data_IF_155451391238
#
_entry.id   IF_155451391238
#
_cell.length_a   1.000
_cell.length_b   1.000
_cell.length_c   1.000
_cell.angle_alpha   90.00
_cell.angle_beta   90.00
_cell.angle_gamma   90.00
#
_symmetry.space_group_name_H-M   'P 1'
#
loop_
_entity.id
_entity.type
_entity.pdbx_description
1 polymer ?
#
# COMPACT_ATOMS: atom_id res chain seq x y z
N UNK A 1 11.51 33.15 20.57
CA UNK A 1 10.26 32.52 21.00
C UNK A 1 8.89 32.51 20.03
N UNK A 2 8.53 31.39 20.03
CA UNK A 2 7.24 30.86 19.68
C UNK A 2 6.83 31.70 18.33
N UNK A 3 6.85 30.61 17.13
CA UNK A 3 5.52 29.72 16.19
C UNK A 3 4.01 29.98 15.33
N UNK A 4 4.54 30.39 14.91
CA UNK A 4 3.26 30.63 13.72
C UNK A 4 3.06 29.05 13.62
N UNK A 5 1.15 29.37 13.73
CA UNK A 5 0.25 28.26 13.66
C UNK A 5 0.24 27.92 11.96
N UNK A 6 0.43 27.03 11.29
CA UNK A 6 0.43 26.58 9.99
C UNK A 6 -1.45 25.85 9.64
N UNK A 7 -1.76 26.85 9.17
CA UNK A 7 -3.37 26.05 8.69
C UNK A 7 -3.11 24.47 8.02
N UNK A 8 -3.32 23.50 8.04
CA UNK A 8 -3.33 22.32 6.58
C UNK A 8 -4.64 22.41 5.54
N UNK A 9 -4.32 22.90 4.73
CA UNK A 9 -4.99 22.18 3.81
C UNK A 9 -5.23 21.14 3.49
N UNK A 10 -6.45 20.70 3.66
CA UNK A 10 -6.50 18.77 3.65
C UNK A 10 -7.45 19.52 2.04
N UNK A 11 -7.11 19.17 1.31
CA UNK A 11 -7.91 18.72 -0.14
C UNK A 11 -9.33 17.90 0.14
N UNK A 12 -10.54 18.62 -0.30
CA UNK A 12 -11.63 18.05 -0.70
C UNK A 12 -12.30 16.67 -1.28
N UNK A 13 -12.64 15.71 -0.53
CA UNK A 13 -12.74 14.58 -1.24
C UNK A 13 -13.61 14.28 -2.58
N UNK A 14 -13.26 14.07 -3.49
CA UNK A 14 -14.25 14.40 -4.78
C UNK A 14 -15.41 13.50 -4.86
N UNK A 15 -16.57 14.13 -5.05
CA UNK A 15 -18.13 13.56 -4.66
C UNK A 15 -18.34 12.34 -5.60
N UNK A 16 -17.43 11.72 -6.61
CA UNK A 16 -18.15 10.79 -6.95
C UNK A 16 -17.11 9.65 -6.44
N UNK A 17 -16.58 9.55 -5.10
CA UNK A 17 -16.44 8.66 -4.29
C UNK A 17 -17.58 8.01 -3.71
N UNK A 18 -18.19 9.16 -3.46
CA UNK A 18 -19.12 8.68 -2.28
C UNK A 18 -20.34 8.18 -2.29
N UNK A 19 -20.47 8.34 -4.00
CA UNK A 19 -21.63 7.57 -5.03
C UNK A 19 -21.22 5.91 -4.90
N UNK A 20 -20.37 5.54 -5.07
CA UNK A 20 -19.88 4.06 -4.74
C UNK A 20 -20.05 3.34 -3.33
N UNK A 21 -19.94 4.57 -2.65
CA UNK A 21 -20.69 4.09 -1.62
C UNK A 21 -22.28 3.83 -0.96
N UNK A 22 -23.09 4.78 -1.40
CA UNK A 22 -24.03 5.00 -1.33
C UNK A 22 -25.09 3.75 -2.16
N UNK A 23 -24.20 2.75 -3.36
CA UNK A 23 -25.06 2.27 -4.24
C UNK A 23 -25.76 0.89 -3.60
N UNK A 24 -24.99 0.70 -2.37
CA UNK A 24 -25.56 -0.37 -1.96
C UNK A 24 -26.24 -0.22 -0.43
N UNK A 25 -27.16 -0.24 -0.14
CA UNK A 25 -28.15 0.71 1.37
C UNK A 25 -28.17 -0.88 2.53
N UNK A 26 -27.49 -1.77 1.98
CA UNK A 26 -27.16 -2.66 3.08
C UNK A 26 -25.70 -2.95 3.48
N UNK A 27 -24.71 -2.41 2.70
CA UNK A 27 -23.72 -2.38 3.50
C UNK A 27 -22.51 -1.55 4.82
N UNK A 28 -23.75 -0.35 4.81
CA UNK A 28 -23.19 0.76 5.85
C UNK A 28 -23.48 0.29 7.17
N UNK A 29 -24.64 -0.85 7.26
CA UNK A 29 -24.92 -1.32 8.55
C UNK A 29 -24.24 -2.23 9.54
N UNK A 30 -23.23 -2.60 8.47
CA UNK A 30 -21.74 -3.23 9.23
C UNK A 30 -20.52 -2.82 9.37
N UNK A 31 -20.90 -1.72 8.22
CA UNK A 31 -19.35 -0.94 8.41
C UNK A 31 -19.54 0.35 9.87
N UNK A 32 -20.72 0.97 9.77
CA UNK A 32 -21.33 1.52 11.73
C UNK A 32 -20.99 0.27 12.58
N UNK A 33 -21.36 -0.80 12.40
CA UNK A 33 -21.04 -1.26 13.89
C UNK A 33 -19.71 -1.48 13.96
N UNK A 34 -18.76 -1.99 13.46
CA UNK A 34 -17.38 -1.83 13.85
C UNK A 34 -16.62 -0.67 14.00
N UNK A 35 -17.70 0.48 13.54
CA UNK A 35 -16.99 1.98 14.06
C UNK A 35 -17.42 2.13 15.04
N UNK A 36 -18.96 1.88 15.52
CA UNK A 36 -19.47 2.48 16.90
C UNK A 36 -19.53 1.78 18.41
N UNK A 37 -18.09 1.07 18.32
CA UNK A 37 -18.04 0.60 19.52
C UNK A 37 -17.04 1.52 20.35
N UNK A 38 -17.04 2.34 20.51
CA UNK A 38 -16.43 3.88 21.10
C UNK A 38 -14.93 3.19 21.99
N UNK A 39 -13.75 4.15 21.93
CA UNK A 39 -12.96 4.51 22.54
C UNK A 39 -11.52 3.72 22.41
N UNK A 40 -10.93 3.83 20.60
CA UNK A 40 -9.56 3.84 20.70
C UNK A 40 -9.47 4.15 19.16
N UNK A 41 -9.65 5.15 18.73
CA UNK A 41 -9.12 5.69 16.92
C UNK A 41 -8.11 6.77 17.29
N UNK A 42 -7.93 7.29 17.97
CA UNK A 42 -6.48 8.10 17.36
C UNK A 42 -5.55 7.91 16.73
N UNK A 43 -5.80 6.58 15.65
CA UNK A 43 -4.96 6.74 14.25
C UNK A 43 -5.79 6.09 13.67
N UNK A 44 -5.46 6.92 12.18
CA UNK A 44 -6.59 6.78 11.48
C UNK A 44 -6.74 5.41 10.37
N UNK A 45 -8.39 5.30 10.39
CA UNK A 45 -8.33 4.02 9.62
C UNK A 45 -8.21 4.53 7.79
N UNK A 46 -6.29 3.74 7.64
CA UNK A 46 -6.00 4.47 6.23
C UNK A 46 -6.67 4.38 5.53
N UNK A 47 -7.31 5.69 4.51
CA UNK A 47 -7.36 5.63 3.22
C UNK A 47 -6.03 4.98 1.93
N UNK A 48 -5.25 5.02 2.80
CA UNK A 48 -4.00 4.61 1.97
C UNK A 48 -4.04 2.67 1.03
N UNK A 49 -4.25 1.91 2.06
CA UNK A 49 -4.52 0.41 2.08
C UNK A 49 -5.20 0.64 0.74
N UNK A 50 -6.62 0.76 1.25
CA UNK A 50 -7.94 0.66 0.27
C UNK A 50 -7.59 1.25 -1.48
N UNK A 51 -7.36 2.23 -1.23
CA UNK A 51 -6.83 2.98 -2.37
C UNK A 51 -5.60 2.49 -3.21
N UNK A 52 -4.69 1.76 -2.67
CA UNK A 52 -3.60 1.06 -2.90
C UNK A 52 -3.72 -0.10 -3.77
N UNK A 53 -5.19 -0.88 -2.91
CA UNK A 53 -5.86 -2.13 -3.04
C UNK A 53 -6.60 -2.43 -4.41
N UNK A 54 -7.40 -1.33 -4.73
CA UNK A 54 -8.25 -0.88 -5.67
C UNK A 54 -7.35 -0.94 -6.72
N UNK A 55 -5.93 0.21 -7.04
CA UNK A 55 -5.42 0.54 -7.82
C UNK A 55 -4.65 -0.97 -8.38
N UNK A 56 -4.26 -1.93 -7.30
CA UNK A 56 -3.71 -3.57 -7.77
C UNK A 56 -4.73 -4.44 -8.41
N UNK A 57 -5.98 -4.36 -7.94
CA UNK A 57 -7.33 -4.59 -8.90
C UNK A 57 -7.19 -4.04 -10.18
N UNK A 58 -7.22 -2.92 -10.33
CA UNK A 58 -7.80 -1.89 -11.71
C UNK A 58 -7.02 -2.65 -12.56
N UNK A 59 -5.33 -2.70 -12.29
CA UNK A 59 -4.38 -3.35 -13.06
C UNK A 59 -4.60 -4.51 -12.97
N UNK A 60 -4.35 -5.37 -12.74
CA UNK A 60 -5.15 -6.88 -12.41
C UNK A 60 -6.53 -7.52 -13.52
N UNK A 61 -7.41 -6.52 -13.46
CA UNK A 61 -8.28 -6.57 -14.61
C UNK A 61 -8.34 -5.81 -15.40
N UNK A 62 -6.82 -4.83 -15.94
CA UNK A 62 -6.83 -4.55 -16.99
C UNK A 62 -6.25 -5.29 -17.75
N UNK A 63 -5.48 -5.86 -17.67
CA UNK A 63 -4.53 -6.76 -18.19
C UNK A 63 -5.33 -8.04 -18.38
N UNK A 64 -6.04 -8.33 -17.63
CA UNK A 64 -7.11 -10.16 -17.90
C UNK A 64 -7.74 -10.59 -18.95
N UNK A 65 -7.98 -9.37 -20.07
CA UNK A 65 -9.41 -9.17 -21.03
C UNK A 65 -8.35 -9.71 -22.28
N UNK A 66 -7.32 -9.30 -22.43
CA UNK A 66 -5.98 -9.10 -23.72
C UNK A 66 -5.34 -10.68 -23.84
N UNK A 67 -5.52 -11.34 -22.25
CA UNK A 67 -5.17 -12.70 -22.31
C UNK A 67 -6.08 -13.89 -22.58
N UNK A 68 -7.45 -13.35 -22.53
CA UNK A 68 -8.37 -14.70 -23.06
C UNK A 68 -8.27 -15.23 -21.39
N UNK A 69 -7.95 -14.33 -20.07
CA UNK A 69 -8.07 -15.18 -18.64
C UNK A 69 -9.15 -15.13 -18.30
N UNK A 70 -9.42 -16.58 -17.67
CA UNK A 70 -11.29 -16.90 -16.91
C UNK A 70 -10.78 -16.45 -15.45
N UNK A 71 -9.71 -16.49 -14.73
CA UNK A 71 -9.87 -16.11 -13.95
C UNK A 71 -7.91 -16.04 -13.03
N UNK A 72 -8.07 -15.20 -12.09
CA UNK A 72 -6.73 -15.11 -11.64
C UNK A 72 -6.98 -15.82 -10.19
N UNK A 73 -5.66 -15.86 -9.83
CA UNK A 73 -5.46 -17.04 -8.40
C UNK A 73 -4.73 -16.50 -7.66
N UNK A 74 -3.44 -15.97 -8.49
CA UNK A 74 -3.03 -14.95 -7.24
C UNK A 74 -2.12 -13.65 -8.20
N UNK A 75 -1.61 -12.75 -7.23
CA UNK A 75 -1.04 -11.33 -7.65
C UNK A 75 0.15 -11.55 -6.90
N UNK A 76 1.23 -11.79 -7.26
CA UNK A 76 2.72 -11.61 -6.90
C UNK A 76 3.10 -10.02 -6.62
N UNK A 77 3.15 -9.48 -5.72
CA UNK A 77 3.24 -8.42 -5.30
C UNK A 77 4.99 -7.57 -4.56
N UNK A 78 5.61 -7.18 -5.20
CA UNK A 78 6.90 -7.28 -4.48
C UNK A 78 6.21 -5.16 -3.73
N UNK A 79 6.78 -5.39 -2.59
CA UNK A 79 6.62 -4.33 -1.35
C UNK A 79 7.74 -4.18 -0.31
N UNK A 80 8.09 -2.88 -0.82
CA UNK A 80 9.19 -2.17 0.00
C UNK A 80 8.89 -2.24 1.89
N UNK A 81 9.76 -2.75 2.01
CA UNK A 81 10.23 -2.33 3.64
C UNK A 81 9.31 -1.61 4.29
N UNK A 82 9.81 -0.24 4.00
CA UNK A 82 9.74 1.29 4.08
C UNK A 82 7.86 1.27 4.16
N UNK A 83 7.24 0.42 3.20
CA UNK A 83 5.95 0.76 3.32
C UNK A 83 5.55 -0.17 4.76
N UNK A 84 3.92 1.14 4.89
CA UNK A 84 2.81 0.39 6.09
C UNK A 84 2.01 -0.01 5.43
N UNK A 85 1.90 -0.82 4.25
CA UNK A 85 0.69 -1.67 4.04
C UNK A 85 1.04 -3.03 4.90
N UNK A 86 0.14 -3.21 5.64
CA UNK A 86 -0.02 -4.62 6.14
C UNK A 86 -0.47 -5.50 5.30
N UNK A 87 0.14 -7.11 5.24
CA UNK A 87 -0.31 -7.82 4.29
C UNK A 87 -1.91 -8.72 4.73
N UNK A 88 -1.91 -8.21 5.79
CA UNK A 88 -3.58 -8.97 6.35
C UNK A 88 -4.55 -7.80 5.83
N UNK A 89 -4.26 -6.82 5.97
CA UNK A 89 -5.26 -5.36 5.61
C UNK A 89 -5.49 -5.29 4.26
N UNK A 90 -4.11 -5.71 3.41
CA UNK A 90 -4.64 -5.42 1.84
C UNK A 90 -4.97 -6.64 1.61
N UNK A 91 -5.08 -7.75 1.75
CA UNK A 91 -5.69 -8.89 1.68
C UNK A 91 -7.29 -8.64 1.80
N UNK A 92 -7.43 -8.45 2.92
CA UNK A 92 -9.19 -8.35 3.49
C UNK A 92 -9.59 -7.29 2.28
N UNK A 93 -9.76 -6.17 2.46
CA UNK A 93 -9.85 -4.60 0.82
C UNK A 93 -9.81 -5.63 -0.34
N UNK A 94 -8.42 -6.10 -0.75
CA UNK A 94 -8.39 -7.24 -1.96
C UNK A 94 -9.77 -7.90 -2.01
N UNK A 95 -10.19 -9.27 -1.09
CA UNK A 95 -11.34 -9.87 -1.06
C UNK A 95 -12.73 -8.98 -1.16
N UNK A 96 -12.71 -7.78 -0.43
CA UNK A 96 -13.44 -6.99 -0.42
C UNK A 96 -14.23 -6.69 -1.84
N UNK A 97 -12.77 -5.87 -1.94
CA UNK A 97 -13.42 -5.34 -3.45
C UNK A 97 -13.09 -6.31 -4.95
N UNK A 98 -12.91 -7.13 -5.11
CA UNK A 98 -12.56 -8.20 -5.99
C UNK A 98 -14.08 -9.06 -6.32
N UNK A 99 -15.05 -8.82 -5.49
CA UNK A 99 -16.32 -9.38 -5.21
C UNK A 99 -16.88 -9.75 -7.12
N UNK A 100 -17.47 -10.30 -7.61
CA UNK A 100 -18.16 -10.17 -8.91
C UNK A 100 -16.96 -9.79 -9.96
N UNK A 101 -15.69 -10.05 -9.80
CA UNK A 101 -14.71 -10.23 -10.57
C UNK A 101 -14.21 -11.11 -10.85
N UNK A 102 -13.14 -11.28 -12.33
CA UNK A 102 -12.22 -12.46 -12.44
C UNK A 102 -11.01 -12.52 -11.34
N UNK A 103 -10.98 -12.07 -10.72
CA UNK A 103 -10.41 -12.03 -9.23
C UNK A 103 -10.88 -12.01 -7.92
N UNK A 104 -12.04 -12.39 -8.19
CA UNK A 104 -12.56 -12.97 -7.04
C UNK A 104 -12.20 -13.77 -5.99
N UNK A 105 -11.84 -13.66 -4.88
CA UNK A 105 -10.69 -15.14 -3.92
C UNK A 105 -9.39 -15.38 -4.45
N UNK A 106 -8.88 -14.56 -5.15
CA UNK A 106 -7.25 -14.52 -5.93
C UNK A 106 -6.27 -13.80 -4.58
N UNK A 107 -4.83 -14.62 -4.01
CA UNK A 107 -4.43 -14.20 -3.40
C UNK A 107 -3.56 -13.07 -3.13
N UNK A 108 -3.23 -12.02 -3.04
CA UNK A 108 -1.90 -11.39 -2.68
C UNK A 108 -0.94 -11.98 -2.02
N UNK A 109 -0.14 -12.27 -2.70
CA UNK A 109 1.70 -12.82 -2.61
C UNK A 109 2.52 -12.01 -2.60
N UNK A 110 2.50 -11.70 -1.62
CA UNK A 110 3.85 -10.41 -0.69
C UNK A 110 5.41 -10.58 -0.57
N UNK A 111 6.21 -9.97 -1.24
CA UNK A 111 7.24 -10.29 -1.20
C UNK A 111 7.88 -8.89 -0.94
N UNK A 112 8.99 -8.80 0.35
CA UNK A 112 9.35 -7.56 0.62
C UNK A 112 10.65 -7.44 0.45
N UNK A 113 10.70 -6.06 0.01
CA UNK A 113 12.06 -5.36 -0.41
C UNK A 113 12.93 -4.85 0.56
N UNK A 114 14.25 -5.15 0.86
CA UNK A 114 14.70 -4.23 1.37
C UNK A 114 15.37 -3.09 1.32
N UNK A 115 15.47 -2.78 2.68
CA UNK A 115 15.87 -0.78 2.49
C UNK A 115 17.13 -0.94 1.95
N UNK A 116 17.78 -0.61 0.87
CA UNK A 116 19.09 -0.11 0.33
C UNK A 116 19.23 1.23 0.27
N UNK A 117 20.69 1.19 0.61
CA UNK A 117 21.65 3.00 0.72
C UNK A 117 22.32 3.08 -0.65
N UNK A 118 22.89 3.51 -1.15
CA UNK A 118 23.99 3.75 -1.86
C UNK A 118 24.61 4.87 -1.43
N UNK A 119 25.92 5.17 -0.93
CA UNK A 119 26.77 6.31 -0.79
C UNK A 119 26.68 7.14 -1.77
N UNK A 120 26.77 8.70 -1.47
CA UNK A 120 26.97 9.43 -2.44
C UNK A 120 28.26 9.96 -2.80
N UNK A 121 29.23 9.42 -1.82
CA UNK A 121 30.43 9.85 -2.06
C UNK A 121 31.14 8.29 -2.50
N UNK A 122 31.29 7.27 -2.29
CA UNK A 122 31.92 5.96 -2.89
C UNK A 122 30.75 5.08 -3.25
N UNK A 123 29.89 5.84 -3.78
CA UNK A 123 29.09 4.53 -4.85
C UNK A 123 28.62 3.22 -4.02
N UNK A 124 29.16 2.94 -2.97
CA UNK A 124 28.80 2.19 -2.29
C UNK A 124 27.24 1.63 -2.01
N UNK A 125 26.71 0.41 -2.36
CA UNK A 125 25.51 0.24 -1.76
C UNK A 125 25.20 -0.80 -0.52
N UNK A 126 24.64 -0.93 0.29
CA UNK A 126 24.46 -1.96 1.06
C UNK A 126 23.15 -1.80 2.14
N UNK A 127 22.49 -2.72 2.90
CA UNK A 127 21.20 -3.11 3.23
C UNK A 127 21.07 -2.54 4.51
N UNK A 128 20.01 -1.17 5.15
CA UNK A 128 19.51 -1.20 6.33
C UNK A 128 18.67 -1.90 7.35
N UNK A 129 18.46 -1.55 8.39
CA UNK A 129 17.31 -2.34 9.17
C UNK A 129 16.13 -0.92 9.33
N UNK A 130 15.23 -1.41 9.48
CA UNK A 130 14.21 -0.24 9.49
C UNK A 130 14.62 0.88 11.16
N UNK A 131 14.88 0.26 11.66
CA UNK A 131 15.51 1.07 12.88
C UNK A 131 16.69 1.99 12.72
N UNK A 132 17.58 1.19 11.96
CA UNK A 132 18.77 2.59 11.68
C UNK A 132 18.64 3.41 11.21
N UNK A 133 17.68 3.43 10.17
CA UNK A 133 16.89 4.62 9.00
C UNK A 133 17.27 5.98 9.86
N UNK A 134 17.44 6.31 10.79
CA UNK A 134 17.84 7.79 11.65
C UNK A 134 19.50 7.93 11.70
N UNK A 135 20.36 6.97 11.70
CA UNK A 135 21.89 6.84 12.13
C UNK A 135 22.65 6.13 10.89
N UNK A 136 22.19 6.61 9.59
CA UNK A 136 22.60 5.97 8.17
C UNK A 136 23.92 6.64 7.97
N UNK A 137 24.97 5.58 8.06
CA UNK A 137 26.27 5.63 7.73
C UNK A 137 26.94 4.70 6.65
N UNK A 138 28.01 5.09 5.42
CA UNK A 138 28.16 4.31 4.60
C UNK A 138 29.37 3.42 5.49
N UNK A 139 29.18 2.21 5.56
CA UNK A 139 30.09 1.12 6.59
C UNK A 139 31.56 0.65 5.74
N UNK A 140 31.75 1.87 3.99
CA UNK A 140 32.53 1.73 3.87
C UNK A 140 33.94 3.23 3.58
N UNK A 141 32.94 4.18 4.07
CA UNK A 141 33.44 5.26 3.83
C UNK A 141 33.20 6.98 5.04
N UNK A 142 32.45 5.90 5.93
CA UNK A 142 32.24 7.09 6.95
C UNK A 142 31.00 7.74 6.76
N UNK A 143 30.81 8.29 5.18
CA UNK A 143 30.11 9.50 5.29
C UNK A 143 28.71 9.09 4.83
N UNK A 144 27.90 10.10 5.57
CA UNK A 144 26.88 10.22 5.86
C UNK A 144 25.28 10.30 5.18
N UNK A 145 25.91 10.85 3.69
CA UNK A 145 25.15 11.15 3.18
C UNK A 145 24.89 10.01 1.92
N UNK A 146 23.83 9.61 2.21
CA UNK A 146 23.53 8.22 1.42
C UNK A 146 22.03 8.59 0.87
N UNK A 147 21.82 7.73 -0.05
CA UNK A 147 20.63 8.17 -1.20
C UNK A 147 19.41 6.48 -0.85
N UNK A 148 18.49 6.71 -0.47
CA UNK A 148 17.64 5.53 -0.59
C UNK A 148 17.23 4.89 -1.83
N UNK A 149 17.98 3.53 -2.43
CA UNK A 149 17.72 3.06 -3.88
C UNK A 149 16.83 1.72 -3.84
N UNK A 150 15.92 1.23 -2.84
CA UNK A 150 14.81 0.70 -2.48
C UNK A 150 14.29 0.46 -1.03
N UNK A 151 13.48 -0.26 -0.89
CA UNK A 151 12.63 -0.19 0.48
C UNK A 151 11.14 0.35 0.63
N UNK A 152 11.04 1.29 -0.78
CA UNK A 152 9.92 2.24 -0.72
C UNK A 152 8.86 2.04 -1.86
N UNK A 153 9.05 0.82 -3.21
CA UNK A 153 8.54 0.73 -3.94
C UNK A 153 6.89 -0.31 -3.67
N UNK A 154 6.26 -0.20 -4.79
CA UNK A 154 5.33 -1.28 -4.58
C UNK A 154 4.84 -1.82 -6.07
N UNK A 155 4.74 -2.97 -6.47
CA UNK A 155 4.49 -3.39 -8.05
C UNK A 155 3.97 -4.79 -7.97
N UNK A 156 2.69 -4.98 -9.12
CA UNK A 156 3.04 -6.19 -9.38
C UNK A 156 3.93 -6.54 -10.06
N UNK A 157 4.57 -8.12 -9.68
CA UNK A 157 5.37 -9.07 -10.06
C UNK A 157 5.30 -9.91 -11.13
N UNK A 158 3.69 -10.06 -11.07
CA UNK A 158 3.46 -11.16 -12.13
C UNK A 158 2.04 -11.73 -11.67
N UNK A 159 1.19 -12.23 -12.57
CA UNK A 159 -0.15 -13.27 -11.86
C UNK A 159 0.15 -14.61 -12.27
N UNK A 160 -0.66 -15.07 -11.45
CA UNK A 160 -1.12 -16.58 -11.74
C UNK A 160 -2.42 -16.19 -12.31
N UNK A 161 -2.91 -17.46 -13.26
CA UNK A 161 -4.27 -17.37 -14.22
C UNK A 161 -4.42 -18.37 -14.77
N UNK A 162 -5.98 -18.49 -14.84
CA UNK A 162 -6.53 -20.07 -15.31
C UNK A 162 -7.35 -19.30 -17.07
#
# INVERSE_FOLDING_TARGET
MRTTHGKNLISPVNEQHLEILKKNKVEIHFFQLYIQRRKIINKGIQMHELQVTESILNIALKYSPANKVKKIIAIHLTIGELSELENEWIQRYFDYLSKGTLAQGAKLVIERSPIRMKCDSCNHEFQIKRDDIRNIECPQCSQKKCTLTSGREYHIKHMEVM
#
